data_IF_127256644246
#
_entry.id   IF_127256644246
#
_cell.length_a   1.000
_cell.length_b   1.000
_cell.length_c   1.000
_cell.angle_alpha   90.00
_cell.angle_beta   90.00
_cell.angle_gamma   90.00
#
_symmetry.space_group_name_H-M   'P 1'
#
loop_
_entity.id
_entity.type
_entity.pdbx_description
1 polymer ?
#
# COMPACT_ATOMS: atom_id res chain seq x y z
N UNK A 1 -3.69 23.86 -1.05
CA UNK A 1 -3.13 23.09 -1.35
C UNK A 1 -2.94 21.54 -1.00
N UNK A 2 -3.63 20.38 -1.46
CA UNK A 2 -4.09 19.19 -1.03
C UNK A 2 -2.59 18.47 -1.16
N UNK A 3 -2.95 17.83 0.23
CA UNK A 3 -1.67 16.87 1.00
C UNK A 3 -1.49 15.76 0.15
N UNK A 4 -0.68 15.72 -0.80
CA UNK A 4 -1.01 14.13 -1.77
C UNK A 4 0.51 13.29 -1.78
N UNK A 5 0.92 12.66 -2.19
CA UNK A 5 2.14 11.80 -2.21
C UNK A 5 2.11 11.17 -3.58
N UNK A 6 3.01 10.45 -4.11
CA UNK A 6 3.76 9.53 -5.21
C UNK A 6 4.75 9.14 -4.82
N UNK A 7 5.23 7.74 -4.75
CA UNK A 7 6.20 6.97 -4.68
C UNK A 7 6.05 6.01 -6.07
N UNK A 8 7.37 5.94 -6.28
CA UNK A 8 7.15 5.05 -7.41
C UNK A 8 8.74 4.25 -7.25
N UNK A 9 8.78 3.02 -8.25
CA UNK A 9 9.71 1.57 -8.14
C UNK A 9 9.60 1.01 -8.90
N UNK A 10 10.59 0.58 -9.75
CA UNK A 10 10.58 -0.64 -10.94
C UNK A 10 10.54 -2.39 -10.07
N UNK A 11 10.52 -3.09 -10.99
CA UNK A 11 10.48 -3.96 -10.23
C UNK A 11 11.01 -4.97 -11.36
N UNK A 12 11.93 -6.01 -11.23
CA UNK A 12 12.08 -6.49 -12.79
C UNK A 12 11.32 -8.37 -12.72
N UNK A 13 10.34 -7.64 -12.67
CA UNK A 13 9.19 -8.58 -13.23
C UNK A 13 7.94 -8.54 -14.09
N UNK A 14 6.91 -9.42 -14.44
CA UNK A 14 6.15 -8.88 -15.54
C UNK A 14 5.06 -8.10 -14.70
N UNK A 15 4.04 -7.48 -15.04
CA UNK A 15 2.87 -6.86 -14.99
C UNK A 15 2.28 -7.69 -13.82
N UNK A 16 1.79 -9.25 -14.31
CA UNK A 16 0.90 -10.00 -13.87
C UNK A 16 1.31 -10.38 -12.54
N UNK A 17 2.61 -10.79 -12.13
CA UNK A 17 3.62 -11.10 -11.24
C UNK A 17 3.36 -10.18 -10.36
N UNK A 18 3.69 -9.12 -10.38
CA UNK A 18 3.85 -7.45 -9.46
C UNK A 18 2.61 -7.42 -8.86
N UNK A 19 1.37 -7.16 -9.60
CA UNK A 19 -0.18 -7.22 -10.08
C UNK A 19 -0.18 -8.36 -8.62
N UNK A 20 -0.22 -9.49 -8.80
CA UNK A 20 -0.80 -10.71 -8.30
C UNK A 20 0.21 -10.85 -6.52
N UNK A 21 1.65 -10.17 -6.50
CA UNK A 21 2.42 -10.16 -5.56
C UNK A 21 1.79 -9.19 -4.28
N UNK A 22 0.75 -8.36 -4.73
CA UNK A 22 -0.22 -7.18 -3.79
C UNK A 22 -1.49 -7.80 -3.56
N UNK A 23 -2.17 -8.54 -4.74
CA UNK A 23 -3.54 -8.49 -4.73
C UNK A 23 -3.67 -10.12 -4.27
N UNK A 24 -2.84 -11.02 -3.48
CA UNK A 24 -2.97 -12.59 -3.10
C UNK A 24 -2.61 -12.22 -1.72
N UNK A 25 -3.15 -12.50 -0.68
CA UNK A 25 -2.73 -12.38 0.85
C UNK A 25 -1.31 -12.84 1.24
N UNK A 26 -1.64 -14.03 0.59
CA UNK A 26 -0.37 -15.18 0.75
C UNK A 26 0.64 -14.40 0.48
N UNK A 27 0.70 -14.07 -0.56
CA UNK A 27 2.29 -13.44 -1.16
C UNK A 27 2.31 -11.84 -0.46
N UNK A 28 1.43 -11.06 -0.41
CA UNK A 28 1.75 -9.46 0.18
C UNK A 28 2.37 -9.66 1.57
N UNK A 29 1.69 -11.02 2.56
CA UNK A 29 2.29 -11.48 3.98
C UNK A 29 3.76 -11.51 4.04
N UNK A 30 3.82 -11.84 2.90
CA UNK A 30 5.96 -12.21 2.61
C UNK A 30 7.02 -11.03 2.69
N UNK A 31 6.31 -9.95 2.37
CA UNK A 31 7.20 -8.82 2.32
C UNK A 31 6.37 -7.51 2.65
N UNK A 32 5.16 -7.18 3.00
CA UNK A 32 4.49 -5.99 3.59
C UNK A 32 3.78 -6.36 4.66
N UNK A 33 2.77 -7.12 4.61
CA UNK A 33 1.48 -7.37 5.71
C UNK A 33 2.16 -8.67 6.50
N UNK A 34 3.04 -8.48 7.26
CA UNK A 34 3.98 -9.63 7.74
C UNK A 34 3.35 -9.96 8.55
N UNK A 35 2.39 -9.37 9.74
CA UNK A 35 1.81 -10.13 10.48
C UNK A 35 0.50 -10.58 10.00
N UNK A 36 0.33 -10.56 8.81
CA UNK A 36 -0.44 -11.49 7.98
C UNK A 36 -1.78 -10.27 7.18
N UNK A 37 -2.17 -11.54 6.16
CA UNK A 37 -3.29 -10.27 5.26
C UNK A 37 -4.20 -11.40 4.99
N UNK A 38 -5.87 -10.80 5.01
CA UNK A 38 -6.80 -11.74 4.91
C UNK A 38 -7.97 -11.52 3.49
N UNK A 39 -8.12 -11.92 2.68
CA UNK A 39 -8.69 -11.62 1.40
C UNK A 39 -8.14 -10.75 0.68
N UNK A 40 -8.58 -11.79 -0.29
CA UNK A 40 -8.20 -11.14 -1.70
C UNK A 40 -8.73 -9.64 -2.55
N UNK A 41 -7.76 -9.10 -2.68
CA UNK A 41 -8.17 -7.75 -3.39
C UNK A 41 -9.08 -7.52 -4.62
N UNK A 42 -10.11 -7.61 -4.65
CA UNK A 42 -11.36 -7.38 -5.11
C UNK A 42 -11.95 -5.92 -4.99
N UNK A 43 -12.73 -5.32 -5.98
CA UNK A 43 -13.53 -4.78 -6.35
C UNK A 43 -14.81 -4.91 -5.20
N UNK A 44 -14.41 -3.58 -4.61
CA UNK A 44 -15.94 -3.79 -3.22
C UNK A 44 -15.76 -4.63 -2.20
N UNK A 45 -14.67 -5.42 -1.90
CA UNK A 45 -14.21 -6.19 -0.89
C UNK A 45 -13.62 -5.63 0.42
N UNK A 46 -13.47 -6.19 1.31
CA UNK A 46 -12.76 -5.59 2.71
C UNK A 46 -12.03 -6.51 3.11
N UNK A 47 -10.56 -5.98 3.40
CA UNK A 47 -9.53 -6.77 3.64
C UNK A 47 -9.09 -6.69 4.82
N UNK A 48 -8.29 -7.79 5.18
CA UNK A 48 -7.76 -7.19 6.75
C UNK A 48 -6.17 -7.25 6.69
N UNK A 49 -5.44 -6.43 7.00
CA UNK A 49 -4.23 -6.39 7.16
C UNK A 49 -3.85 -6.34 8.38
N UNK A 50 -2.65 -6.38 8.71
CA UNK A 50 -1.82 -6.57 9.96
C UNK A 50 -0.13 -6.86 9.18
N UNK A 51 0.49 -6.00 10.56
CA UNK A 51 2.23 -6.15 10.46
C UNK A 51 2.30 -6.31 11.67
N UNK A 52 3.66 -7.00 11.85
CA UNK A 52 4.54 -7.94 12.65
C UNK A 52 4.98 -6.60 13.31
N UNK A 53 5.44 -5.37 13.04
CA UNK A 53 6.31 -4.72 13.83
C UNK A 53 5.02 -3.88 14.25
N UNK A 54 4.16 -3.20 13.80
CA UNK A 54 2.91 -2.61 14.34
C UNK A 54 1.76 -3.41 14.65
N UNK A 55 1.58 -4.36 15.51
CA UNK A 55 0.92 -5.68 15.50
C UNK A 55 -1.18 -4.34 15.67
N UNK A 56 -1.96 -5.39 15.06
CA UNK A 56 -3.33 -5.13 15.34
C UNK A 56 -3.92 -5.05 14.04
N UNK A 57 -4.96 -5.74 13.30
CA UNK A 57 -4.95 -6.18 12.66
C UNK A 57 -6.18 -5.06 12.46
N UNK A 58 -5.97 -4.16 10.80
CA UNK A 58 -7.10 -3.45 10.84
C UNK A 58 -7.90 -3.56 9.46
N UNK A 59 -9.16 -3.40 9.00
CA UNK A 59 -10.11 -3.56 7.98
C UNK A 59 -9.54 -2.52 6.67
N UNK A 60 -9.25 -2.70 5.53
CA UNK A 60 -8.83 -1.92 4.11
C UNK A 60 -10.03 -2.17 3.28
N UNK A 61 -10.58 -0.97 3.01
CA UNK A 61 -12.00 -0.97 1.97
C UNK A 61 -11.31 -1.09 0.90
N UNK A 62 -11.70 -1.90 -0.11
CA UNK A 62 -11.31 -1.91 -1.94
C UNK A 62 -12.48 -1.52 -2.83
N UNK A 63 -12.37 0.05 -3.09
CA UNK A 63 -13.43 1.13 -3.49
C UNK A 63 -13.01 0.09 -5.47
N UNK A 64 -11.96 0.08 -6.14
CA UNK A 64 -12.18 -0.60 -7.33
C UNK A 64 -10.50 -1.19 -7.89
N UNK A 65 -10.73 -2.22 -8.69
CA UNK A 65 -9.90 -2.87 -8.98
C UNK A 65 -9.83 -3.06 -10.51
N UNK A 66 -8.59 -2.82 -10.93
CA UNK A 66 -8.37 -2.98 -12.86
C UNK A 66 -7.47 -4.09 -12.74
N UNK A 67 -7.36 -5.18 -13.10
CA UNK A 67 -6.28 -6.26 -13.02
C UNK A 67 -5.37 -5.97 -13.84
N UNK A 68 -3.88 -5.51 -13.15
CA UNK A 68 -2.41 -5.61 -13.97
C UNK A 68 -2.50 -4.26 -14.30
N UNK A 69 -3.48 -3.05 -13.59
CA UNK A 69 -3.34 -2.15 -14.07
C UNK A 69 -3.19 -1.03 -12.64
N UNK A 70 -4.36 -1.44 -11.76
CA UNK A 70 -4.92 -0.08 -11.29
C UNK A 70 -5.15 -0.45 -9.24
N UNK A 71 -5.07 -0.82 -8.40
CA UNK A 71 -6.09 -0.90 -6.95
C UNK A 71 -6.20 0.45 -6.24
N UNK A 72 -7.46 0.77 -6.41
CA UNK A 72 -8.24 1.52 -5.33
C UNK A 72 -8.59 1.41 -3.88
N UNK A 73 -7.90 2.33 -2.90
CA UNK A 73 -8.27 1.20 -1.51
C UNK A 73 -8.17 2.35 -0.64
N UNK A 74 -9.13 2.59 0.34
CA UNK A 74 -9.23 3.01 1.28
C UNK A 74 -8.96 2.77 3.12
N UNK A 75 -8.16 3.20 3.74
CA UNK A 75 -7.87 2.50 5.08
C UNK A 75 -7.94 3.87 6.27
N UNK A 76 -8.20 3.32 7.67
CA UNK A 76 -8.36 4.34 8.36
C UNK A 76 -7.26 5.09 8.66
N UNK A 77 -7.14 6.40 9.28
CA UNK A 77 -6.14 7.31 9.80
C UNK A 77 -6.34 7.60 10.95
N UNK A 78 -5.32 7.75 11.75
CA UNK A 78 -5.56 8.77 13.06
C UNK A 78 -6.50 9.65 13.16
N UNK A 79 -6.87 10.07 14.47
CA UNK A 79 -7.66 11.11 14.28
C UNK A 79 -6.70 12.18 14.38
N UNK A 80 -7.76 13.38 13.45
CA UNK A 80 -6.86 14.89 13.50
C UNK A 80 -5.99 14.95 12.64
N UNK A 81 -5.70 14.23 11.76
CA UNK A 81 -4.31 13.35 10.59
C UNK A 81 -5.12 12.95 8.92
N UNK A 82 -6.27 13.15 8.67
CA UNK A 82 -7.25 12.77 7.72
C UNK A 82 -8.58 13.50 7.69
N UNK A 83 -9.35 13.53 7.00
CA UNK A 83 -10.53 13.81 6.90
C UNK A 83 -11.04 13.13 6.79
N UNK A 84 -12.75 13.02 7.75
CA UNK A 84 -13.49 11.91 7.81
C UNK A 84 -14.03 11.97 6.18
N UNK A 85 -14.09 10.01 6.15
CA UNK A 85 -15.11 9.77 4.84
C UNK A 85 -16.68 9.79 4.73
N UNK A 86 -16.61 9.41 4.46
CA UNK A 86 -18.79 8.87 4.20
C UNK A 86 -18.97 8.46 5.38
N UNK A 87 -18.42 7.74 5.97
CA UNK A 87 -18.45 6.93 7.27
C UNK A 87 -18.12 7.82 8.98
N UNK A 88 -17.74 8.93 8.67
CA UNK A 88 -17.49 10.40 9.64
C UNK A 88 -16.12 9.57 10.56
N UNK A 89 -15.66 8.54 9.68
CA UNK A 89 -14.42 7.82 10.18
C UNK A 89 -12.88 8.75 9.77
N UNK A 90 -11.83 9.43 10.13
CA UNK A 90 -10.37 9.61 9.59
C UNK A 90 -10.19 8.27 8.18
N UNK A 91 -9.97 8.57 7.32
CA UNK A 91 -9.19 8.28 6.29
C UNK A 91 -8.49 8.65 5.17
N UNK A 92 -7.45 7.70 4.63
CA UNK A 92 -7.01 8.25 3.46
C UNK A 92 -7.70 7.51 2.04
N UNK A 93 -6.76 7.92 0.72
CA UNK A 93 -7.80 7.12 0.00
C UNK A 93 -5.72 6.67 -0.92
N UNK A 94 -5.57 5.52 -1.02
CA UNK A 94 -4.68 4.74 -1.65
C UNK A 94 -4.88 4.11 -3.07
N UNK A 95 -3.93 4.46 -3.98
CA UNK A 95 -4.18 3.79 -5.26
C UNK A 95 -2.82 3.52 -6.10
N UNK A 96 -2.57 2.39 -5.72
CA UNK A 96 -1.72 1.47 -6.51
C UNK A 96 -1.50 1.49 -7.98
N UNK A 97 -0.69 1.85 -9.07
CA UNK A 97 -1.23 1.76 -10.31
C UNK A 97 0.44 0.74 -10.80
N UNK A 98 -0.38 0.05 -11.73
CA UNK A 98 0.53 -1.37 -12.47
C UNK A 98 1.19 -0.38 -13.90
N UNK A 99 2.33 -0.72 -14.39
CA UNK A 99 2.54 -0.36 -15.62
C UNK A 99 3.96 -1.45 -16.48
N UNK A 100 3.40 -2.20 -17.41
CA UNK A 100 4.71 -2.97 -17.98
C UNK A 100 5.09 -2.10 -18.78
N UNK A 101 6.56 -2.01 -18.76
CA UNK A 101 7.58 -1.44 -19.36
C UNK A 101 8.55 -2.04 -20.81
N UNK A 102 8.49 -1.53 -21.25
CA UNK A 102 9.09 -2.42 -22.82
C UNK A 102 10.42 -2.89 -22.30
N UNK A 103 10.71 -2.73 -21.58
CA UNK A 103 12.26 -3.76 -20.77
C UNK A 103 11.99 -4.82 -20.03
N UNK A 104 10.46 -5.00 -20.18
CA UNK A 104 9.96 -6.14 -19.42
C UNK A 104 10.10 -6.13 -17.78
N UNK A 105 9.92 -4.79 -17.22
CA UNK A 105 10.33 -4.83 -15.77
C UNK A 105 8.51 -3.89 -15.66
N UNK A 106 8.52 -3.93 -14.15
CA UNK A 106 7.25 -2.88 -13.84
C UNK A 106 7.03 -1.89 -12.98
N UNK A 107 6.38 -0.89 -13.57
CA UNK A 107 6.28 0.61 -12.96
C UNK A 107 5.47 0.43 -11.95
N UNK A 108 5.56 0.32 -10.71
CA UNK A 108 4.87 0.79 -9.82
C UNK A 108 4.76 2.21 -8.87
N UNK A 109 3.41 2.78 -9.12
CA UNK A 109 2.92 4.10 -8.46
C UNK A 109 2.30 3.67 -7.42
N UNK A 110 2.28 4.45 -6.26
CA UNK A 110 1.24 4.38 -4.86
C UNK A 110 1.71 5.78 -4.29
N UNK A 111 0.14 6.43 -4.61
CA UNK A 111 -0.52 7.49 -3.93
C UNK A 111 -1.18 7.74 -2.85
N UNK A 112 -0.89 8.72 -1.88
CA UNK A 112 -2.05 8.65 -0.93
C UNK A 112 -2.62 10.04 -0.88
N UNK A 113 -3.95 10.40 -0.69
CA UNK A 113 -4.18 11.60 0.07
C UNK A 113 -5.76 11.45 1.07
N UNK A 114 -6.05 12.27 0.92
CA UNK A 114 -6.94 12.83 2.09
C UNK A 114 -7.01 13.09 3.10
N UNK A 115 -5.46 14.15 3.42
CA UNK A 115 -4.42 14.37 4.41
C UNK A 115 -5.12 15.80 5.06
N UNK A 116 -5.56 16.02 6.54
CA UNK A 116 -5.89 17.05 6.83
C UNK A 116 -4.77 17.94 6.44
N UNK A 117 -5.49 19.04 6.37
CA UNK A 117 -4.51 20.08 5.68
C UNK A 117 -3.80 21.17 6.90
N UNK A 118 -2.91 20.50 7.78
CA UNK A 118 -2.55 21.10 9.28
C UNK A 118 -1.02 19.85 9.03
N UNK A 119 -0.29 20.95 10.29
CA UNK A 119 0.46 19.85 10.74
C UNK A 119 0.77 18.53 10.83
N UNK A 120 -0.78 17.85 11.90
CA UNK A 120 -0.41 16.72 11.66
C UNK A 120 -1.08 15.88 10.58
N UNK A 121 -1.23 15.89 9.64
CA UNK A 121 -2.10 15.86 8.67
C UNK A 121 -0.58 15.44 7.82
N UNK A 122 -0.09 16.69 7.83
CA UNK A 122 1.33 16.82 6.91
C UNK A 122 2.63 15.76 7.66
N UNK A 123 2.49 15.81 9.01
CA UNK A 123 3.37 14.76 9.56
C UNK A 123 3.12 13.40 9.33
N UNK A 124 1.60 13.36 9.47
CA UNK A 124 1.19 11.67 8.60
C UNK A 124 1.78 11.21 7.59
N UNK A 125 1.20 12.28 6.82
CA UNK A 125 1.78 12.19 5.26
C UNK A 125 2.84 11.49 5.02
N UNK A 126 3.96 11.98 5.77
CA UNK A 126 5.68 11.96 5.84
C UNK A 126 5.91 10.69 6.25
N UNK A 127 5.07 10.06 7.01
CA UNK A 127 5.43 8.58 7.86
C UNK A 127 4.52 7.88 6.59
N UNK A 128 3.47 8.05 5.69
CA UNK A 128 3.02 6.93 5.21
C UNK A 128 3.87 7.02 3.86
N UNK A 129 4.68 8.04 3.41
CA UNK A 129 5.45 8.24 2.29
C UNK A 129 6.33 7.17 2.56
N UNK A 130 7.21 7.75 3.56
CA UNK A 130 8.44 6.85 4.05
C UNK A 130 8.13 4.96 4.06
N UNK A 131 6.72 4.82 4.81
CA UNK A 131 6.19 3.35 4.66
C UNK A 131 5.95 2.37 3.46
N UNK A 132 5.36 3.27 2.39
CA UNK A 132 5.12 2.96 1.25
C UNK A 132 6.62 2.91 0.22
N UNK A 133 7.41 3.59 0.41
CA UNK A 133 8.96 4.06 0.09
C UNK A 133 9.39 2.59 0.48
N UNK A 134 9.45 2.14 1.59
CA UNK A 134 9.87 0.70 2.67
C UNK A 134 8.89 -0.68 1.52
N UNK A 135 7.91 -0.26 1.49
CA UNK A 135 6.76 -1.31 1.20
C UNK A 135 7.28 -1.63 -0.72
N UNK A 136 7.70 -0.50 -1.62
CA UNK A 136 8.20 -0.60 -2.35
C UNK A 136 9.62 -1.51 -2.56
N UNK A 137 10.66 -1.54 -2.03
CA UNK A 137 11.97 -1.93 -1.45
C UNK A 137 11.74 -3.22 -1.11
N UNK A 138 10.84 -3.45 0.09
CA UNK A 138 10.79 -4.85 0.33
C UNK A 138 10.09 -5.58 -0.53
N UNK A 139 9.03 -5.18 -1.41
CA UNK A 139 8.91 -6.10 -2.83
C UNK A 139 9.77 -6.61 -3.54
N UNK A 140 10.44 -5.56 -4.11
CA UNK A 140 12.00 -5.57 -5.14
C UNK A 140 12.54 -6.82 -4.48
N UNK A 141 13.01 -6.35 -2.96
CA UNK A 141 14.06 -7.39 -1.95
C UNK A 141 13.32 -8.85 -2.36
N UNK A 142 12.01 -8.92 -2.35
CA UNK A 142 11.12 -10.21 -2.49
C UNK A 142 11.17 -10.89 -3.47
N UNK A 143 10.50 -10.05 -4.62
CA UNK A 143 10.38 -10.58 -6.09
C UNK A 143 11.37 -11.11 -6.81
N UNK A 144 12.39 -10.07 -6.76
CA UNK A 144 13.74 -10.32 -7.39
C UNK A 144 14.57 -11.16 -6.99
N UNK A 145 14.89 -11.19 -5.17
CA UNK A 145 16.11 -12.30 -4.51
C UNK A 145 14.78 -13.02 -3.72
N UNK A 146 14.25 -13.10 -3.57
CA UNK A 146 13.80 -13.88 -2.15
C UNK A 146 14.07 -13.48 -0.91
N UNK A 147 14.49 -12.19 -0.66
CA UNK A 147 14.68 -11.28 0.73
C UNK A 147 13.56 -10.66 1.06
N UNK A 148 13.44 -11.59 2.39
CA UNK A 148 12.36 -10.71 3.68
C UNK A 148 12.97 -9.72 4.18
N UNK A 149 12.87 -8.44 4.51
CA UNK A 149 14.29 -7.98 4.89
C UNK A 149 13.75 -6.81 6.00
N UNK A 150 12.08 -6.61 5.67
CA UNK A 150 11.27 -5.75 6.48
C UNK A 150 11.42 -6.37 8.40
N UNK A 151 11.75 -7.64 8.21
CA UNK A 151 12.31 -7.99 9.89
C UNK A 151 13.26 -7.22 10.45
N UNK A 152 13.08 -6.25 11.47
CA UNK A 152 13.76 -5.52 12.46
C UNK A 152 14.38 -4.19 11.60
N UNK A 153 13.57 -3.63 10.29
CA UNK A 153 13.54 -2.46 9.73
C UNK A 153 13.38 -1.56 10.52
N UNK A 154 12.22 -1.50 11.16
CA UNK A 154 11.64 -0.38 11.83
C UNK A 154 11.49 -0.43 13.27
N UNK A 155 11.11 -2.05 13.68
CA UNK A 155 11.52 -2.43 15.10
C UNK A 155 12.46 -3.60 15.60
#
# INVERSE_FOLDING_TARGET
MDLKFTVSGRIAKSVDVVYEAVADPAQLSKYFTTGGAKGRIETGATVTWDFHDFPGAFPVRILAVEKNRRIELRWGAAPGTADADESGEPSTKVTLEFEQLDDGRTLVKISEEGWAQRPEGLAASYKNCEGWTGMLCAMKAWLEYGVQFRQGFYK
#
